data_IF_856680238439
#
_entry.id   IF_856680238439
#
_cell.length_a   1.000
_cell.length_b   1.000
_cell.length_c   1.000
_cell.angle_alpha   90.00
_cell.angle_beta   90.00
_cell.angle_gamma   90.00
#
_symmetry.space_group_name_H-M   'P 1'
#
loop_
_entity.id
_entity.type
_entity.pdbx_description
1 polymer ?
#
# COMPACT_ATOMS: atom_id res chain seq x y z
N UNK A 1 -1.35 -2.56 -12.19
CA UNK A 1 -1.54 -3.34 -11.39
C UNK A 1 -2.71 -4.18 -10.57
N UNK A 2 -3.06 -5.08 -12.37
CA UNK A 2 -4.15 -6.12 -12.12
C UNK A 2 -3.31 -7.34 -12.63
N UNK A 3 -2.11 -7.58 -12.49
CA UNK A 3 -1.65 -8.61 -13.00
C UNK A 3 -1.06 -9.85 -11.76
N UNK A 4 -0.84 -9.13 -10.93
CA UNK A 4 0.01 -10.04 -9.64
C UNK A 4 -0.75 -10.32 -9.08
N UNK A 5 -1.80 -10.09 -8.48
CA UNK A 5 -3.18 -10.78 -7.31
C UNK A 5 -3.68 -12.33 -8.54
N UNK A 6 -3.87 -11.51 -9.89
CA UNK A 6 -4.99 -12.17 -10.60
C UNK A 6 -3.51 -13.91 -11.16
N UNK A 7 -2.88 -13.48 -11.50
CA UNK A 7 -1.67 -14.21 -11.39
C UNK A 7 -1.20 -15.50 -9.90
N UNK A 8 -1.12 -14.82 -9.28
CA UNK A 8 -1.03 -15.82 -7.86
C UNK A 8 -2.09 -16.41 -7.49
N UNK A 9 -3.37 -16.33 -8.03
CA UNK A 9 -4.50 -17.03 -7.88
C UNK A 9 -4.28 -18.28 -9.24
N UNK A 10 -4.14 -17.64 -10.09
CA UNK A 10 -4.19 -18.88 -11.07
C UNK A 10 -3.37 -19.96 -11.07
N UNK A 11 -1.67 -19.41 -10.67
CA UNK A 11 -1.01 -19.94 -10.22
C UNK A 11 -0.75 -20.47 -8.77
N UNK A 12 -1.69 -20.80 -7.58
CA UNK A 12 -1.71 -20.87 -6.50
C UNK A 12 -1.54 -22.54 -6.50
N UNK A 13 -2.59 -23.14 -6.76
CA UNK A 13 -1.99 -24.62 -6.97
C UNK A 13 -0.55 -25.49 -7.71
N UNK A 14 -0.36 -24.52 -8.48
CA UNK A 14 1.19 -24.76 -8.65
C UNK A 14 2.58 -25.15 -7.60
N UNK A 15 1.88 -24.14 -6.29
CA UNK A 15 2.97 -23.77 -5.45
C UNK A 15 2.37 -24.69 -4.00
N UNK A 16 1.03 -25.28 -4.18
CA UNK A 16 0.49 -26.06 -3.00
C UNK A 16 -0.42 -24.98 -2.05
N UNK A 17 -0.35 -24.42 -2.66
CA UNK A 17 -2.07 -22.96 -2.35
C UNK A 17 -2.92 -23.02 -2.27
N UNK A 18 -3.67 -22.85 -1.15
CA UNK A 18 -5.12 -22.41 -1.24
C UNK A 18 -5.84 -21.33 -2.05
N UNK A 19 -6.40 -21.01 -2.97
CA UNK A 19 -7.07 -20.31 -3.50
C UNK A 19 -8.08 -19.29 -2.43
N UNK A 20 -8.49 -20.20 -1.84
CA UNK A 20 -9.97 -19.64 -0.82
C UNK A 20 -9.42 -19.17 0.40
N UNK A 21 -8.10 -18.84 0.46
CA UNK A 21 -6.81 -18.18 1.57
C UNK A 21 -5.85 -17.36 0.79
N UNK A 22 -5.82 -16.06 0.45
CA UNK A 22 -5.82 -15.45 -0.34
C UNK A 22 -5.22 -14.44 0.75
N UNK A 23 -3.71 -14.16 1.38
CA UNK A 23 -3.67 -12.67 1.87
C UNK A 23 -2.29 -11.99 1.07
N UNK A 24 -2.86 -10.74 1.47
CA UNK A 24 -1.68 -9.39 1.18
C UNK A 24 -1.08 -9.15 1.95
N UNK A 25 0.34 -8.96 1.68
CA UNK A 25 1.61 -8.98 2.40
C UNK A 25 1.91 -7.32 2.63
N UNK A 26 2.45 -6.14 3.23
CA UNK A 26 3.42 -5.33 3.03
C UNK A 26 3.94 -4.58 3.95
N UNK A 27 5.27 -3.89 3.63
CA UNK A 27 5.44 -2.88 5.08
C UNK A 27 5.37 -1.80 4.25
N UNK A 28 5.71 -0.41 4.87
CA UNK A 28 6.17 0.46 4.62
C UNK A 28 5.10 0.57 3.00
N UNK A 29 5.68 1.27 2.07
CA UNK A 29 4.86 1.17 0.66
C UNK A 29 4.61 0.01 0.08
N UNK A 30 4.93 -1.04 0.43
CA UNK A 30 4.73 -2.09 0.23
C UNK A 30 3.34 -2.08 0.75
N UNK A 31 2.89 -1.57 2.34
CA UNK A 31 1.83 -1.57 3.31
C UNK A 31 0.95 -0.42 2.49
N UNK A 32 1.26 0.04 1.56
CA UNK A 32 0.05 0.70 1.12
C UNK A 32 0.10 0.44 0.02
N UNK A 33 0.94 -0.92 -0.79
CA UNK A 33 0.26 -1.72 -2.13
C UNK A 33 -0.43 -2.54 -1.58
N UNK A 34 -0.23 -3.15 -0.84
CA UNK A 34 -1.21 -3.93 -0.41
C UNK A 34 -2.62 -3.75 0.58
N UNK A 35 -2.88 -2.45 0.87
CA UNK A 35 -3.90 -1.89 1.04
C UNK A 35 -4.84 -1.58 -0.12
N UNK A 36 -4.29 -1.27 -0.72
CA UNK A 36 -4.75 -0.44 -2.71
C UNK A 36 -5.00 -1.86 -2.97
N UNK A 37 -4.23 -2.84 -3.44
CA UNK A 37 -4.51 -3.85 -3.93
C UNK A 37 -5.80 -4.71 -3.41
N UNK A 38 -6.00 -5.05 -1.93
CA UNK A 38 -7.41 -4.91 -1.77
C UNK A 38 -8.77 -4.55 -1.56
N UNK A 39 -8.06 -2.95 -1.58
CA UNK A 39 -9.40 -2.43 -1.88
C UNK A 39 -9.67 -2.60 -3.43
N UNK A 40 -8.76 -2.51 -4.32
CA UNK A 40 -9.39 -2.84 -5.97
C UNK A 40 -9.83 -3.89 -6.11
N UNK A 41 -9.30 -5.22 -5.25
CA UNK A 41 -10.13 -6.32 -5.57
C UNK A 41 -11.44 -6.71 -4.75
N UNK A 42 -11.66 -5.36 -3.92
CA UNK A 42 -12.97 -5.38 -3.21
C UNK A 42 -13.91 -4.63 -4.30
N UNK A 43 -13.56 -3.83 -4.88
CA UNK A 43 -14.09 -2.53 -5.87
C UNK A 43 -15.12 -3.26 -6.97
N UNK A 44 -13.85 -4.26 -8.04
CA UNK A 44 -13.59 -5.49 -8.71
C UNK A 44 -14.31 -6.32 -8.70
N UNK A 45 -14.99 -6.80 -7.42
CA UNK A 45 -15.61 -7.96 -7.47
C UNK A 45 -14.82 -9.63 -7.49
N UNK A 46 -13.27 -9.19 -6.54
CA UNK A 46 -12.59 -10.27 -6.70
C UNK A 46 -11.04 -10.13 -7.41
N UNK A 47 -10.08 -11.36 -7.03
CA UNK A 47 -10.29 -12.05 -6.28
C UNK A 47 -10.68 -11.73 -4.31
N UNK A 48 -10.99 -12.74 -3.72
CA UNK A 48 -11.33 -12.71 -1.87
C UNK A 48 -10.15 -12.67 -1.36
N UNK A 49 -9.67 -12.06 -1.11
CA UNK A 49 -8.61 -11.47 0.16
C UNK A 49 -9.05 -11.86 1.97
N UNK A 50 -8.96 -12.68 2.16
CA UNK A 50 -9.34 -13.44 3.56
C UNK A 50 -8.11 -12.48 4.83
N UNK A 51 -7.19 -11.88 4.27
CA UNK A 51 -6.30 -11.40 5.33
C UNK A 51 -5.71 -9.83 4.52
N UNK A 52 -5.01 -9.55 5.47
CA UNK A 52 -4.12 -8.17 5.23
C UNK A 52 -2.62 -8.31 6.51
N UNK A 53 -1.92 -8.35 6.29
CA UNK A 53 -0.80 -7.93 7.61
C UNK A 53 0.14 -6.39 7.04
N UNK A 54 -0.24 -5.49 7.91
CA UNK A 54 0.69 -4.44 6.93
C UNK A 54 1.77 -3.86 8.22
N UNK A 55 2.90 -3.31 7.87
CA UNK A 55 3.88 -3.52 8.41
C UNK A 55 4.20 -1.75 8.23
N UNK A 56 4.00 -1.38 9.39
CA UNK A 56 4.28 0.39 9.13
C UNK A 56 3.70 1.37 7.75
N UNK A 57 2.52 1.12 7.52
CA UNK A 57 2.23 1.44 6.23
C UNK A 57 2.23 2.55 6.12
N UNK A 58 2.62 3.22 4.38
CA UNK A 58 2.33 4.44 4.05
C UNK A 58 0.86 4.51 3.20
N UNK A 59 0.03 4.97 4.76
CA UNK A 59 -1.57 6.00 4.20
C UNK A 59 -2.08 6.94 3.44
N UNK A 60 -0.87 7.64 3.19
CA UNK A 60 -1.33 9.20 2.70
C UNK A 60 -0.31 9.85 2.56
N UNK A 61 -0.32 10.27 1.03
CA UNK A 61 0.29 11.13 0.64
C UNK A 61 -0.08 12.47 0.99
N UNK A 62 -1.17 12.81 1.77
CA UNK A 62 -0.97 14.48 1.95
C UNK A 62 0.12 14.75 2.95
N UNK A 63 0.60 16.08 2.88
CA UNK A 63 1.29 16.40 4.51
C UNK A 63 0.28 16.87 5.62
N UNK A 64 0.20 15.91 6.00
CA UNK A 64 -1.00 16.18 7.32
C UNK A 64 -0.07 16.08 8.18
N UNK A 65 -0.05 17.21 9.10
CA UNK A 65 0.37 17.65 10.35
C UNK A 65 0.41 16.58 11.35
N UNK A 66 0.88 15.07 11.31
CA UNK A 66 0.67 14.13 12.63
C UNK A 66 2.02 14.67 13.66
N UNK A 67 1.54 14.36 14.95
CA UNK A 67 2.55 14.12 15.58
C UNK A 67 3.62 13.86 15.71
N UNK A 68 3.34 12.09 15.32
CA UNK A 68 4.40 11.48 14.55
C UNK A 68 5.83 12.14 13.92
N UNK A 69 4.73 12.67 12.55
CA UNK A 69 5.54 13.23 11.80
C UNK A 69 6.59 14.48 12.15
N UNK A 70 5.89 14.60 12.95
CA UNK A 70 6.93 16.19 13.78
C UNK A 70 7.84 16.11 14.21
N UNK A 71 7.55 14.80 15.06
CA UNK A 71 8.68 14.41 16.38
C UNK A 71 9.70 13.61 15.45
N UNK A 72 9.37 12.50 14.10
CA UNK A 72 10.10 11.89 13.90
C UNK A 72 10.96 12.11 11.98
N UNK A 73 10.47 13.59 12.39
CA UNK A 73 10.93 13.75 10.57
C UNK A 73 12.71 14.17 10.24
N UNK A 74 13.01 14.14 10.82
CA UNK A 74 14.58 14.26 11.22
C UNK A 74 15.34 12.95 10.43
N UNK A 75 14.92 11.89 10.34
CA UNK A 75 15.72 10.14 10.14
C UNK A 75 16.18 9.70 10.58
N UNK A 76 16.57 10.18 11.78
CA UNK A 76 17.12 9.39 13.31
C UNK A 76 16.66 8.11 13.54
N UNK A 77 15.20 7.50 13.18
CA UNK A 77 14.63 6.66 13.46
C UNK A 77 14.33 5.47 12.08
N UNK A 78 13.73 6.18 11.25
CA UNK A 78 12.99 5.68 9.86
C UNK A 78 13.73 6.23 8.68
N UNK A 79 12.49 7.06 8.63
CA UNK A 79 12.35 8.32 7.12
C UNK A 79 12.57 9.70 7.61
N UNK A 80 13.43 10.45 6.35
CA UNK A 80 13.17 11.62 7.10
C UNK A 80 12.11 12.17 6.34
N UNK A 81 11.34 13.54 6.52
CA UNK A 81 10.49 13.78 6.21
C UNK A 81 10.71 14.56 4.32
N UNK A 82 12.42 14.83 4.23
CA UNK A 82 12.56 14.93 3.18
C UNK A 82 12.75 13.67 1.85
N UNK A 83 12.50 12.88 2.47
CA UNK A 83 13.06 11.76 1.64
C UNK A 83 10.98 11.45 1.27
N UNK A 84 10.23 11.72 2.24
CA UNK A 84 8.88 11.31 1.86
C UNK A 84 8.33 12.07 0.80
N UNK A 85 8.81 13.17 0.99
CA UNK A 85 8.37 14.46 -0.24
C UNK A 85 8.73 14.25 -1.30
N UNK A 86 10.27 13.63 -1.55
CA UNK A 86 11.20 13.20 -2.75
C UNK A 86 10.30 12.37 -3.53
N UNK A 87 10.25 10.82 -2.48
CA UNK A 87 9.35 9.75 -2.82
C UNK A 87 7.47 10.43 -3.30
N UNK A 88 6.81 11.67 -3.12
CA UNK A 88 5.89 11.96 -3.28
C UNK A 88 6.39 12.55 -4.85
N UNK A 89 6.95 13.78 -5.14
CA UNK A 89 7.70 14.00 -6.45
C UNK A 89 7.72 12.81 -7.31
N UNK A 90 7.90 11.64 -7.24
CA UNK A 90 8.82 10.77 -8.23
C UNK A 90 7.15 9.87 -8.24
N UNK A 91 6.27 9.39 -7.36
CA UNK A 91 5.60 8.25 -7.23
C UNK A 91 3.95 9.37 -7.71
N UNK A 92 3.62 10.33 -7.12
CA UNK A 92 2.89 10.96 -6.92
C UNK A 92 2.55 12.34 -7.34
N UNK A 93 3.20 13.04 -9.14
CA UNK A 93 3.52 14.22 -8.57
C UNK A 93 2.83 15.11 -8.70
N UNK A 94 1.71 14.66 -9.03
CA UNK A 94 0.07 15.27 -9.13
C UNK A 94 -0.59 15.71 -7.88
N UNK A 95 -1.30 16.75 -7.92
CA UNK A 95 -1.98 17.01 -6.11
C UNK A 95 -3.14 16.23 -6.62
N UNK A 96 -3.68 15.83 -7.51
CA UNK A 96 -5.07 15.07 -7.35
C UNK A 96 -4.89 13.30 -6.99
N UNK A 97 -3.41 12.79 -7.17
CA UNK A 97 -2.77 11.57 -6.64
C UNK A 97 -2.91 11.65 -5.27
N UNK A 98 -2.45 12.51 -4.71
CA UNK A 98 -2.56 12.91 -2.69
C UNK A 98 -3.85 12.29 -2.05
N UNK A 99 -5.10 12.70 -3.31
CA UNK A 99 -6.19 12.68 -2.86
C UNK A 99 -7.11 11.05 -3.00
N UNK A 100 -6.42 10.40 -3.89
CA UNK A 100 -6.96 9.56 -4.74
C UNK A 100 -6.95 8.39 -3.83
N UNK A 101 -8.16 7.46 -3.43
CA UNK A 101 -7.98 6.61 -2.73
C UNK A 101 -7.08 5.21 -2.80
N UNK A 102 -6.42 4.83 -4.13
CA UNK A 102 -5.89 3.84 -4.50
C UNK A 102 -4.30 4.63 -4.55
N UNK A 103 -4.01 5.60 -3.55
CA UNK A 103 -2.61 6.16 -3.53
C UNK A 103 -2.29 6.47 -2.35
N UNK A 104 -3.84 7.26 -1.82
CA UNK A 104 -3.64 7.55 -0.02
C UNK A 104 -5.19 7.28 0.00
N UNK A 105 -5.04 5.72 0.35
CA UNK A 105 -6.09 5.08 1.71
C UNK A 105 -6.89 5.57 2.68
N UNK A 106 -5.98 6.49 3.05
CA UNK A 106 -6.97 7.67 4.25
C UNK A 106 -6.61 9.44 3.76
#
# INVERSE_FOLDING_TARGET
MKHYLLWAVENAKTFNGNTNKLAVVGDSAGGNIATVVAMMARDRKGPAITAQALFYPLTTFKDVAFNSREMYDSGYYLISRNVMLKARKYYTPNKEMWSNPYTSPL
#
